data_IF_216333153668
#
_entry.id   IF_216333153668
#
_cell.length_a   1.000
_cell.length_b   1.000
_cell.length_c   1.000
_cell.angle_alpha   90.00
_cell.angle_beta   90.00
_cell.angle_gamma   90.00
#
_symmetry.space_group_name_H-M   'P 1'
#
loop_
_entity.id
_entity.type
_entity.pdbx_description
1 polymer ?
#
# COMPACT_ATOMS: atom_id res chain seq x y z
N UNK A 1 -57.06 -32.49 10.99
CA UNK A 1 -55.37 -32.25 10.95
C UNK A 1 -55.62 -32.48 9.29
N UNK A 2 -55.80 -31.53 8.70
CA UNK A 2 -54.65 -30.51 8.10
C UNK A 2 -53.69 -31.58 7.13
N UNK A 3 -53.64 -31.28 5.62
CA UNK A 3 -53.27 -32.04 4.94
C UNK A 3 -53.12 -30.98 3.85
N UNK A 4 -52.07 -29.70 3.87
CA UNK A 4 -52.23 -28.62 2.40
C UNK A 4 -50.97 -29.51 1.85
N UNK A 5 -51.37 -29.96 0.56
CA UNK A 5 -50.67 -30.07 -0.56
C UNK A 5 -50.76 -28.66 -1.48
N UNK A 6 -49.44 -28.04 -1.28
CA UNK A 6 -49.78 -26.76 -2.37
C UNK A 6 -49.74 -27.61 -4.04
N UNK A 7 -50.44 -26.90 -4.72
CA UNK A 7 -50.20 -26.63 -5.91
C UNK A 7 -48.79 -26.40 -6.20
N UNK A 8 -47.47 -27.81 -7.29
CA UNK A 8 -46.84 -26.64 -7.79
C UNK A 8 -46.86 -25.81 -9.22
N UNK A 9 -47.22 -24.60 -9.01
CA UNK A 9 -47.37 -23.53 -10.12
C UNK A 9 -45.79 -23.49 -10.41
N UNK A 10 -45.77 -24.14 -11.69
CA UNK A 10 -44.02 -23.76 -12.95
C UNK A 10 -44.11 -22.65 -12.85
N UNK A 11 -43.59 -21.52 -12.46
CA UNK A 11 -42.89 -20.39 -12.83
C UNK A 11 -41.91 -20.22 -13.49
N UNK A 12 -41.90 -20.93 -14.51
CA UNK A 12 -40.38 -21.03 -15.45
C UNK A 12 -40.31 -19.63 -15.58
N UNK A 13 -39.31 -19.01 -14.82
CA UNK A 13 -38.65 -17.71 -15.88
C UNK A 13 -36.99 -17.73 -14.65
N UNK A 14 -36.41 -18.39 -15.33
CA UNK A 14 -35.25 -18.38 -15.75
C UNK A 14 -34.93 -17.81 -16.87
N UNK A 15 -34.79 -16.37 -16.59
CA UNK A 15 -34.53 -15.33 -17.81
C UNK A 15 -32.70 -15.70 -17.58
N UNK A 16 -32.67 -16.38 -18.62
CA UNK A 16 -31.05 -16.79 -19.46
C UNK A 16 -30.58 -15.62 -19.86
N UNK A 17 -29.72 -14.57 -19.26
CA UNK A 17 -28.90 -13.56 -19.53
C UNK A 17 -27.84 -14.07 -20.69
N UNK A 18 -28.93 -13.55 -21.66
CA UNK A 18 -27.93 -13.23 -23.04
C UNK A 18 -26.85 -13.12 -22.83
N UNK A 19 -25.34 -13.49 -23.14
CA UNK A 19 -24.25 -13.06 -23.48
C UNK A 19 -24.01 -11.56 -24.20
N UNK A 20 -24.13 -10.71 -23.01
CA UNK A 20 -24.11 -9.57 -23.67
C UNK A 20 -23.02 -9.30 -24.67
N UNK A 21 -23.39 -9.19 -26.02
CA UNK A 21 -22.48 -8.86 -26.96
C UNK A 21 -21.27 -7.62 -26.73
N UNK A 22 -20.37 -7.70 -27.45
CA UNK A 22 -19.47 -6.59 -27.33
C UNK A 22 -19.94 -5.23 -27.57
N UNK A 23 -21.26 -4.95 -28.97
CA UNK A 23 -21.86 -3.90 -29.30
C UNK A 23 -22.73 -3.89 -28.54
N UNK A 24 -23.74 -4.33 -27.64
CA UNK A 24 -24.26 -3.99 -26.39
C UNK A 24 -24.06 -3.61 -25.32
N UNK A 25 -22.91 -4.24 -25.07
CA UNK A 25 -21.73 -3.35 -24.00
C UNK A 25 -21.43 -1.99 -24.00
N UNK A 26 -20.78 -1.72 -25.81
CA UNK A 26 -20.81 -0.71 -26.22
C UNK A 26 -22.05 0.37 -25.81
N UNK A 27 -23.02 -0.02 -26.56
CA UNK A 27 -24.18 0.68 -26.61
C UNK A 27 -24.88 1.10 -25.44
N UNK A 28 -24.95 0.59 -24.59
CA UNK A 28 -25.06 0.32 -22.80
C UNK A 28 -24.04 1.54 -22.30
N UNK A 29 -22.65 1.42 -22.39
CA UNK A 29 -21.73 2.14 -22.07
C UNK A 29 -22.12 3.65 -22.97
N UNK A 30 -22.38 4.12 -23.82
CA UNK A 30 -22.67 5.40 -24.10
C UNK A 30 -23.95 5.61 -24.03
N UNK A 31 -24.91 4.82 -23.45
CA UNK A 31 -26.06 5.30 -23.03
C UNK A 31 -26.45 5.78 -21.38
N UNK A 32 -24.83 5.02 -20.75
CA UNK A 32 -24.82 5.11 -19.39
C UNK A 32 -24.06 6.49 -19.34
N UNK A 33 -23.15 7.14 -20.45
CA UNK A 33 -22.12 8.00 -20.12
C UNK A 33 -22.79 9.27 -20.84
N UNK A 34 -24.46 8.97 -21.84
CA UNK A 34 -25.01 10.28 -22.00
C UNK A 34 -25.69 10.83 -21.00
N UNK A 35 -26.20 9.49 -19.97
CA UNK A 35 -27.16 10.40 -18.47
C UNK A 35 -25.85 10.86 -18.10
N UNK A 36 -24.74 10.33 -17.42
CA UNK A 36 -24.11 10.75 -16.25
C UNK A 36 -23.46 12.57 -17.24
N UNK A 37 -23.53 12.89 -18.38
CA UNK A 37 -23.40 14.00 -19.45
C UNK A 37 -24.19 14.78 -19.79
N UNK A 38 -25.05 15.33 -19.57
CA UNK A 38 -26.64 15.63 -19.99
C UNK A 38 -26.50 16.54 -20.90
N UNK A 39 -25.27 17.29 -21.26
CA UNK A 39 -25.05 18.72 -22.24
C UNK A 39 -24.58 17.90 -23.17
N UNK A 40 -24.48 16.36 -23.68
CA UNK A 40 -23.90 15.67 -24.72
C UNK A 40 -24.61 16.20 -25.85
N UNK A 41 -25.93 16.76 -26.17
CA UNK A 41 -26.16 17.15 -27.27
C UNK A 41 -25.57 18.12 -28.07
N UNK A 42 -24.96 19.04 -27.10
CA UNK A 42 -24.14 20.29 -27.19
C UNK A 42 -23.02 19.91 -28.01
N UNK A 43 -22.28 18.52 -27.97
CA UNK A 43 -20.85 17.68 -27.83
C UNK A 43 -21.11 17.23 -29.50
N UNK A 44 -22.72 17.17 -29.69
CA UNK A 44 -22.93 15.89 -31.31
C UNK A 44 -24.48 16.39 -31.36
N UNK A 45 -24.62 17.61 -32.17
CA UNK A 45 -25.75 18.47 -32.75
C UNK A 45 -26.29 17.90 -33.34
N UNK A 46 -25.83 16.80 -34.12
CA UNK A 46 -26.23 15.91 -35.32
C UNK A 46 -26.39 14.68 -35.19
N UNK A 47 -27.29 13.68 -35.90
CA UNK A 47 -27.01 12.16 -36.05
C UNK A 47 -25.81 11.83 -36.51
N UNK A 48 -25.41 12.49 -37.92
CA UNK A 48 -23.97 12.00 -38.18
C UNK A 48 -22.65 12.34 -37.03
N UNK A 49 -22.48 13.70 -36.69
CA UNK A 49 -21.82 13.70 -35.21
C UNK A 49 -21.83 13.00 -34.44
N UNK A 50 -22.84 12.61 -33.83
CA UNK A 50 -22.74 11.65 -32.80
C UNK A 50 -22.48 9.86 -33.78
N UNK A 51 -23.34 9.56 -34.35
CA UNK A 51 -22.30 8.55 -35.24
C UNK A 51 -20.86 8.52 -35.51
N UNK A 52 -20.52 9.49 -35.86
CA UNK A 52 -18.89 9.58 -35.93
C UNK A 52 -18.09 9.77 -34.72
N UNK A 53 -18.50 10.24 -33.20
CA UNK A 53 -18.04 10.15 -32.20
C UNK A 53 -18.02 8.59 -31.62
N UNK A 54 -19.23 8.12 -32.04
CA UNK A 54 -19.28 6.35 -31.94
C UNK A 54 -18.51 5.75 -32.91
N UNK A 55 -17.84 5.83 -33.83
CA UNK A 55 -16.85 5.41 -34.43
C UNK A 55 -15.66 5.36 -34.07
N UNK A 56 -15.07 6.58 -33.28
CA UNK A 56 -13.89 7.35 -32.67
C UNK A 56 -13.62 6.01 -31.29
N UNK A 57 -15.01 6.58 -30.56
CA UNK A 57 -14.68 5.74 -29.44
C UNK A 57 -14.65 4.26 -29.42
N UNK A 58 -15.28 3.42 -30.25
CA UNK A 58 -15.18 1.84 -31.14
C UNK A 58 -13.89 1.96 -30.93
N UNK A 59 -13.10 2.55 -31.99
CA UNK A 59 -11.52 2.14 -32.70
C UNK A 59 -10.88 2.38 -31.57
N UNK A 60 -10.93 3.42 -30.36
CA UNK A 60 -10.03 3.49 -29.13
C UNK A 60 -10.23 2.11 -27.88
N UNK A 61 -11.48 1.75 -28.28
CA UNK A 61 -11.85 0.43 -27.25
C UNK A 61 -11.10 -0.77 -27.79
N UNK A 62 -11.29 -1.38 -29.03
CA UNK A 62 -10.16 -1.89 -30.00
C UNK A 62 -9.19 -1.44 -29.16
N UNK A 63 -8.55 -0.45 -29.97
CA UNK A 63 -7.21 -0.39 -29.54
C UNK A 63 -6.28 -0.61 -28.42
N UNK A 64 -7.42 0.20 -26.97
CA UNK A 64 -6.84 -0.32 -26.00
C UNK A 64 -7.39 -1.38 -25.35
N UNK A 65 -7.99 -2.49 -26.23
CA UNK A 65 -8.71 -3.63 -25.31
C UNK A 65 -9.49 -3.30 -24.41
N UNK A 66 -10.52 -2.51 -24.15
CA UNK A 66 -11.32 -1.86 -23.26
C UNK A 66 -12.27 -3.27 -22.91
N UNK A 67 -11.83 -3.89 -21.48
CA UNK A 67 -12.66 -4.70 -21.41
C UNK A 67 -14.23 -4.78 -20.09
N UNK A 68 -14.90 -4.88 -20.01
CA UNK A 68 -16.40 -5.14 -19.51
C UNK A 68 -15.72 -4.35 -18.12
N UNK A 69 -14.57 -4.50 -17.14
CA UNK A 69 -14.01 -4.29 -16.21
C UNK A 69 -13.42 -3.05 -16.14
N UNK A 70 -12.73 -2.38 -16.88
CA UNK A 70 -12.62 -1.12 -17.28
C UNK A 70 -14.15 -0.31 -17.71
N UNK A 71 -14.86 -0.87 -18.24
CA UNK A 71 -15.68 0.36 -18.34
C UNK A 71 -16.12 0.65 -17.36
N UNK A 72 -16.66 -0.41 -16.71
CA UNK A 72 -17.36 -0.45 -14.91
C UNK A 72 -16.59 0.67 -14.15
N UNK A 73 -15.21 0.82 -14.13
CA UNK A 73 -14.44 1.62 -13.40
C UNK A 73 -14.82 2.55 -13.93
N UNK A 74 -14.49 3.13 -15.23
CA UNK A 74 -14.55 4.55 -16.00
C UNK A 74 -15.93 5.25 -15.49
N UNK A 75 -16.62 4.56 -15.97
CA UNK A 75 -18.23 5.00 -15.52
C UNK A 75 -18.52 5.15 -13.98
N UNK A 76 -17.89 4.48 -13.03
CA UNK A 76 -18.14 4.74 -11.40
C UNK A 76 -16.95 6.09 -11.12
N UNK A 77 -16.22 6.17 -11.96
CA UNK A 77 -15.13 7.38 -11.58
C UNK A 77 -16.10 8.90 -12.55
N UNK A 78 -16.68 8.45 -13.44
CA UNK A 78 -16.61 9.49 -14.21
C UNK A 78 -18.37 9.60 -13.83
N UNK A 79 -19.18 8.94 -12.81
CA UNK A 79 -20.02 9.62 -12.38
C UNK A 79 -19.79 10.44 -10.66
N UNK A 80 -18.71 10.31 -10.11
CA UNK A 80 -17.61 10.59 -9.13
C UNK A 80 -17.62 12.51 -9.81
N UNK A 81 -16.67 12.02 -10.54
CA UNK A 81 -16.46 13.60 -11.36
C UNK A 81 -17.58 14.46 -11.63
N UNK A 82 -18.78 13.89 -12.29
CA UNK A 82 -19.75 14.45 -12.65
C UNK A 82 -19.56 15.41 -13.96
N UNK A 83 -20.27 16.34 -14.11
CA UNK A 83 -20.21 17.96 -14.62
C UNK A 83 -20.99 17.32 -16.20
N UNK A 84 -21.02 18.82 -16.95
CA UNK A 84 -22.53 19.31 -18.08
C UNK A 84 -21.92 18.21 -19.15
N UNK A 85 -20.11 18.55 -19.53
CA UNK A 85 -19.84 18.27 -20.84
C UNK A 85 -19.60 16.79 -21.37
N UNK A 86 -19.83 16.32 -22.19
CA UNK A 86 -19.46 14.98 -22.34
C UNK A 86 -17.96 14.68 -22.17
N UNK A 87 -17.11 13.71 -21.96
CA UNK A 87 -15.56 13.69 -21.86
C UNK A 87 -15.28 13.32 -23.46
N UNK A 88 -13.93 13.53 -24.12
CA UNK A 88 -12.89 12.84 -24.85
C UNK A 88 -12.99 11.34 -24.72
N UNK A 89 -12.42 10.67 -25.69
CA UNK A 89 -12.26 9.04 -25.68
C UNK A 89 -11.00 9.23 -24.63
N UNK A 90 -9.74 10.10 -25.17
CA UNK A 90 -8.85 9.52 -24.17
C UNK A 90 -8.95 10.00 -22.66
N UNK A 91 -9.87 11.11 -22.59
CA UNK A 91 -10.12 11.56 -21.10
C UNK A 91 -10.75 10.75 -20.00
N UNK A 92 -11.43 9.72 -20.70
CA UNK A 92 -12.45 8.44 -20.11
C UNK A 92 -11.66 7.18 -20.01
N UNK A 93 -10.44 7.19 -21.00
CA UNK A 93 -9.12 6.10 -21.15
C UNK A 93 -8.87 6.35 -20.01
N UNK A 94 -8.60 7.60 -19.07
CA UNK A 94 -7.65 8.16 -18.28
C UNK A 94 -8.60 7.48 -16.76
N UNK A 95 -9.83 7.26 -16.93
CA UNK A 95 -10.66 6.53 -15.86
C UNK A 95 -10.70 5.48 -15.76
N UNK A 96 -10.80 4.78 -16.59
CA UNK A 96 -10.07 3.28 -16.54
C UNK A 96 -8.96 2.75 -15.89
N UNK A 97 -8.36 3.49 -15.82
CA UNK A 97 -6.90 3.35 -15.66
C UNK A 97 -7.23 3.07 -13.26
N UNK A 98 -6.27 1.72 -13.11
CA UNK A 98 -6.60 1.66 -11.72
C UNK A 98 -5.81 3.30 -10.75
N UNK A 99 -6.52 3.33 -9.92
CA UNK A 99 -6.02 4.06 -8.86
C UNK A 99 -5.19 3.74 -7.63
N UNK A 100 -4.81 4.61 -6.85
CA UNK A 100 -3.97 4.03 -5.68
C UNK A 100 -5.06 3.13 -5.05
N UNK A 101 -6.31 4.03 -4.90
CA UNK A 101 -6.67 3.91 -3.58
C UNK A 101 -8.08 2.43 -3.47
N UNK A 102 -7.91 2.15 -4.91
CA UNK A 102 -8.74 0.64 -5.41
C UNK A 102 -7.19 -0.43 -5.33
N UNK A 103 -6.36 -0.13 -5.16
CA UNK A 103 -5.51 -1.10 -4.09
C UNK A 103 -5.22 -0.87 -2.52
N UNK A 104 -5.84 -0.02 -1.92
CA UNK A 104 -5.37 0.49 -0.39
C UNK A 104 -4.23 1.33 -0.24
N UNK A 105 -3.64 1.52 -1.58
CA UNK A 105 -2.11 2.13 -1.67
C UNK A 105 -2.17 3.65 -0.96
N UNK A 106 -1.86 4.43 -0.32
CA UNK A 106 -2.33 5.82 0.19
C UNK A 106 -1.13 6.94 -0.88
N UNK A 107 -1.64 7.79 -0.74
CA UNK A 107 -0.89 8.89 -1.64
C UNK A 107 0.52 9.04 -1.67
N UNK A 108 1.31 9.79 -2.66
CA UNK A 108 2.96 10.04 -2.35
C UNK A 108 3.02 10.53 -1.22
N UNK A 109 2.42 11.53 -1.28
CA UNK A 109 3.09 12.52 -0.20
C UNK A 109 2.25 11.82 1.69
N UNK A 110 1.17 11.46 1.61
CA UNK A 110 1.57 10.05 2.97
C UNK A 110 2.13 9.19 3.02
N UNK A 111 2.84 8.32 2.01
CA UNK A 111 3.30 7.39 2.44
C UNK A 111 4.91 8.12 2.03
N UNK A 112 5.59 9.21 2.05
CA UNK A 112 6.77 9.37 1.94
C UNK A 112 6.89 9.64 3.55
N UNK A 113 5.52 10.85 3.90
CA UNK A 113 5.94 11.41 4.98
C UNK A 113 5.72 9.87 6.30
N UNK A 114 5.38 8.82 5.92
CA UNK A 114 5.17 7.86 6.86
C UNK A 114 6.69 7.25 6.79
N UNK A 115 7.41 7.43 5.55
CA UNK A 115 8.67 6.92 5.20
C UNK A 115 9.79 7.63 5.75
N UNK A 116 9.60 8.32 6.23
CA UNK A 116 10.60 9.39 6.79
C UNK A 116 10.39 9.17 8.64
N UNK A 117 9.37 9.21 8.72
CA UNK A 117 8.90 9.14 10.43
C UNK A 117 9.15 7.66 10.88
N UNK A 118 9.14 6.91 10.08
CA UNK A 118 9.39 5.51 9.90
C UNK A 118 11.06 5.15 10.22
N UNK A 119 11.81 6.08 9.42
CA UNK A 119 13.24 5.58 8.43
C UNK A 119 14.47 5.69 9.80
N UNK A 120 14.09 6.52 11.18
CA UNK A 120 14.76 6.79 11.92
C UNK A 120 14.57 6.35 13.37
N UNK A 121 13.23 4.92 13.47
CA UNK A 121 12.56 4.32 14.27
C UNK A 121 13.84 3.28 14.36
N UNK A 122 14.13 2.77 15.95
CA UNK A 122 14.56 0.84 16.08
C UNK A 122 13.76 0.41 16.53
N UNK A 123 13.42 -0.84 15.92
CA UNK A 123 12.46 -1.82 16.71
C UNK A 123 11.32 -1.86 16.21
N UNK A 124 9.96 -2.65 16.50
CA UNK A 124 8.93 -2.84 15.95
C UNK A 124 8.29 -0.90 15.22
N UNK A 125 7.97 -1.49 13.81
CA UNK A 125 7.39 -0.27 13.37
C UNK A 125 6.28 -0.96 12.41
N UNK A 126 5.28 0.17 12.64
CA UNK A 126 3.89 -0.23 11.82
C UNK A 126 4.30 0.59 10.53
N UNK A 127 3.48 -0.22 9.33
CA UNK A 127 3.10 0.39 8.30
C UNK A 127 1.85 0.17 7.59
N UNK A 128 1.55 0.85 7.15
CA UNK A 128 -0.07 1.57 6.78
C UNK A 128 0.20 0.48 5.41
N UNK A 129 1.01 0.10 4.89
CA UNK A 129 0.86 -0.46 3.67
C UNK A 129 2.39 -1.00 3.40
N UNK A 130 2.06 -2.62 2.57
CA UNK A 130 3.50 -2.80 2.94
C UNK A 130 4.13 -2.25 1.35
N UNK A 131 3.76 -2.10 0.20
CA UNK A 131 4.20 -0.53 -0.46
C UNK A 131 5.05 0.72 -0.37
N UNK A 132 4.92 0.59 1.46
CA UNK A 132 5.65 2.32 1.14
C UNK A 132 6.81 1.56 2.30
N UNK A 133 6.85 0.10 2.91
CA UNK A 133 8.34 -0.59 3.63
C UNK A 133 9.03 -0.99 2.36
N UNK A 134 8.02 -1.45 1.54
CA UNK A 134 9.30 -1.53 -0.16
C UNK A 134 10.15 -0.63 -0.48
N UNK A 135 9.62 0.89 -1.16
CA UNK A 135 9.66 1.69 -1.31
C UNK A 135 10.62 2.51 -0.15
N UNK A 136 10.71 2.56 0.75
CA UNK A 136 11.60 2.85 1.73
C UNK A 136 12.72 1.95 1.62
N UNK A 137 12.75 0.72 1.80
CA UNK A 137 13.60 0.00 1.72
C UNK A 137 14.61 -0.07 0.20
N UNK A 138 13.82 0.06 -0.56
CA UNK A 138 14.47 0.15 -2.11
C UNK A 138 15.75 1.77 -2.26
N UNK A 139 14.87 2.84 -1.66
CA UNK A 139 15.99 3.92 -1.47
C UNK A 139 16.94 3.36 -0.28
N UNK A 140 16.47 2.80 0.89
CA UNK A 140 17.31 2.79 1.86
C UNK A 140 16.79 3.64 3.38
N UNK A 141 16.49 3.08 4.59
CA UNK A 141 15.73 3.23 5.61
C UNK A 141 16.87 4.63 6.00
N UNK A 142 18.28 3.83 6.63
CA UNK A 142 19.15 5.02 6.72
C UNK A 142 19.47 6.13 6.34
N UNK A 143 18.96 6.04 4.90
CA UNK A 143 19.80 7.22 3.49
C UNK A 143 18.85 7.95 3.88
N UNK A 144 17.11 7.70 3.81
CA UNK A 144 16.17 8.60 4.16
C UNK A 144 16.48 9.73 5.21
N UNK A 145 17.09 9.01 6.24
CA UNK A 145 16.95 9.53 7.28
C UNK A 145 18.46 10.86 7.55
N UNK A 146 18.86 10.54 6.94
CA UNK A 146 19.96 11.23 6.67
C UNK A 146 19.88 12.16 5.13
N UNK A 147 19.81 12.30 4.30
CA UNK A 147 18.94 13.03 2.71
C UNK A 147 18.32 14.24 3.18
N UNK A 148 18.89 15.13 2.23
CA UNK A 148 17.94 16.49 2.30
C UNK A 148 16.61 15.91 1.43
N UNK A 149 15.88 16.88 1.80
CA UNK A 149 14.51 16.54 2.04
C UNK A 149 13.85 16.41 0.40
N UNK A 150 14.10 17.41 -0.51
CA UNK A 150 14.21 16.85 -1.59
C UNK A 150 14.77 16.02 -2.57
N UNK A 151 15.60 15.65 -2.02
CA UNK A 151 16.41 14.19 -2.80
C UNK A 151 16.29 13.52 -2.43
N UNK A 152 15.80 13.13 -0.74
CA UNK A 152 14.84 11.99 -0.45
C UNK A 152 13.76 11.65 -1.02
N UNK A 153 12.51 12.88 -1.28
CA UNK A 153 11.44 13.17 -1.42
C UNK A 153 11.37 12.58 -3.27
N UNK A 154 12.10 12.74 -3.97
CA UNK A 154 12.48 12.84 -5.17
C UNK A 154 12.78 10.96 -5.39
N UNK A 155 13.78 10.34 -4.62
CA UNK A 155 14.23 9.36 -4.61
C UNK A 155 13.03 8.25 -4.02
N UNK A 156 12.18 8.83 -3.11
CA UNK A 156 11.08 7.71 -2.83
C UNK A 156 10.29 7.94 -3.62
N UNK A 157 9.70 9.15 -4.40
CA UNK A 157 8.61 9.48 -5.45
C UNK A 157 8.88 8.23 -6.36
N UNK A 158 9.99 8.15 -7.03
CA UNK A 158 10.69 7.50 -8.02
C UNK A 158 10.41 5.63 -7.39
N UNK A 159 11.06 5.55 -6.25
CA UNK A 159 10.49 3.73 -5.91
C UNK A 159 9.47 3.76 -5.32
N UNK A 160 8.80 4.77 -4.91
CA UNK A 160 7.13 3.97 -4.38
C UNK A 160 6.22 3.96 -5.86
N UNK A 161 6.32 4.82 -6.87
CA UNK A 161 5.76 4.81 -8.30
C UNK A 161 5.61 3.58 -8.70
N UNK A 162 7.16 3.19 -8.98
CA UNK A 162 7.48 1.37 -9.02
C UNK A 162 7.02 0.45 -8.51
N UNK A 163 6.95 0.43 -7.33
CA UNK A 163 6.41 -0.44 -6.32
C UNK A 163 4.86 -0.35 -6.58
N UNK A 164 3.75 0.65 -6.75
CA UNK A 164 2.68 1.02 -6.56
C UNK A 164 2.44 0.54 -7.98
N UNK A 165 3.31 0.15 -9.44
CA UNK A 165 2.65 -0.27 -10.24
C UNK A 165 2.92 -1.51 -10.21
N UNK A 166 4.01 -2.54 -9.72
CA UNK A 166 4.31 -3.70 -9.45
C UNK A 166 2.86 -4.23 -8.47
N UNK A 167 2.53 -3.37 -7.59
CA UNK A 167 1.03 -4.25 -6.85
C UNK A 167 -0.13 -4.29 -8.14
N UNK A 168 0.05 -3.17 -8.39
CA UNK A 168 -1.11 -2.75 -9.78
C UNK A 168 -1.20 -3.88 -10.52
N UNK A 169 -0.02 -4.59 -10.78
CA UNK A 169 -0.09 -5.33 -11.60
C UNK A 169 0.15 -6.90 -11.82
N UNK A 170 -0.22 -7.18 -9.80
CA UNK A 170 -0.40 -8.67 -9.33
C UNK A 170 0.83 -8.67 -8.70
N UNK A 171 2.24 -8.16 -9.08
CA UNK A 171 3.55 -8.64 -8.04
C UNK A 171 3.13 -8.78 -6.55
N UNK A 172 3.50 -9.79 -6.06
CA UNK A 172 3.43 -10.13 -4.31
C UNK A 172 4.91 -9.41 -4.03
N UNK A 173 4.55 -8.19 -3.67
CA UNK A 173 5.55 -7.61 -2.94
C UNK A 173 6.25 -8.89 -1.56
N UNK A 174 7.63 -8.67 -1.63
CA UNK A 174 7.95 -9.67 -0.22
C UNK A 174 7.52 -9.49 1.33
N UNK A 175 7.30 -10.09 2.47
CA UNK A 175 6.88 -10.08 3.58
C UNK A 175 7.89 -8.99 4.46
N UNK A 176 7.32 -8.52 4.70
CA UNK A 176 8.26 -7.51 5.60
C UNK A 176 8.95 -8.39 6.48
N UNK A 177 10.51 -8.54 6.76
CA UNK A 177 11.11 -8.92 8.04
C UNK A 177 10.45 -8.37 9.46
N UNK A 178 10.01 -9.60 10.17
CA UNK A 178 9.79 -9.38 11.70
C UNK A 178 10.74 -9.21 12.05
N UNK A 179 11.04 -7.76 12.86
CA UNK A 179 12.22 -7.32 13.54
C UNK A 179 12.53 -8.75 14.75
N UNK A 180 13.78 -9.07 14.69
CA UNK A 180 14.84 -10.07 15.48
C UNK A 180 13.89 -9.43 17.10
N UNK A 181 14.26 -9.84 18.13
CA UNK A 181 14.08 -9.95 19.27
C UNK A 181 15.41 -9.00 19.43
N UNK A 182 15.70 -7.61 20.30
CA UNK A 182 17.09 -7.26 20.38
C UNK A 182 17.33 -7.49 21.94
N UNK A 183 17.87 -8.58 21.96
CA UNK A 183 18.08 -8.99 23.69
C UNK A 183 19.21 -8.10 24.03
N UNK A 184 18.42 -7.03 25.06
CA UNK A 184 19.41 -6.38 25.92
C UNK A 184 20.88 -7.25 26.50
N UNK A 185 21.85 -6.59 26.04
CA UNK A 185 23.18 -7.13 26.68
C UNK A 185 22.59 -7.51 28.13
N UNK A 186 22.46 -8.97 28.80
CA UNK A 186 22.69 -8.87 30.11
C UNK A 186 23.76 -8.89 30.63
N UNK A 187 24.37 -8.16 31.47
CA UNK A 187 25.66 -8.06 32.25
C UNK A 187 25.62 -9.53 32.43
N UNK A 188 27.21 -10.34 31.89
CA UNK A 188 27.27 -11.26 32.91
C UNK A 188 27.69 -11.51 34.44
N UNK A 189 27.35 -12.37 34.62
CA UNK A 189 27.79 -13.20 36.03
C UNK A 189 29.13 -11.98 36.46
N UNK A 190 29.21 -12.21 37.67
CA UNK A 190 30.85 -12.05 38.01
C UNK A 190 31.95 -12.97 37.55
N UNK A 191 31.24 -14.20 37.57
CA UNK A 191 31.70 -15.72 37.53
C UNK A 191 31.94 -15.45 36.66
N UNK A 192 31.56 -15.39 35.22
CA UNK A 192 31.80 -15.52 33.82
C UNK A 192 32.77 -14.51 33.13
N UNK A 193 32.61 -13.19 33.36
CA UNK A 193 33.13 -12.13 33.49
C UNK A 193 34.89 -12.51 34.45
N UNK A 194 35.06 -13.28 35.72
CA UNK A 194 36.11 -13.25 35.60
C UNK A 194 36.90 -14.19 35.49
N UNK A 195 35.70 -15.50 34.62
CA UNK A 195 36.65 -16.29 33.76
C UNK A 195 37.18 -15.76 32.66
N UNK A 196 36.39 -15.23 31.58
CA UNK A 196 36.95 -14.92 30.64
C UNK A 196 38.26 -13.61 30.74
N UNK A 197 37.98 -12.86 31.78
CA UNK A 197 39.35 -11.91 32.16
C UNK A 197 40.52 -12.83 32.36
N UNK A 198 40.52 -13.73 33.02
CA UNK A 198 41.41 -15.01 33.29
C UNK A 198 42.08 -15.07 32.24
N UNK A 199 41.81 -15.84 31.57
CA UNK A 199 41.64 -16.00 29.91
C UNK A 199 42.50 -15.21 29.22
N UNK A 200 41.80 -13.90 29.17
CA UNK A 200 42.45 -13.02 28.11
C UNK A 200 43.99 -12.50 29.23
N UNK A 201 44.17 -12.49 30.59
CA UNK A 201 45.49 -12.44 31.18
C UNK A 201 46.40 -13.97 30.97
N UNK A 202 45.77 -14.45 30.77
CA UNK A 202 46.63 -15.61 30.25
C UNK A 202 47.41 -15.56 28.82
N UNK A 203 46.35 -14.86 27.95
CA UNK A 203 47.08 -14.86 26.46
C UNK A 203 48.18 -13.25 26.97
N UNK A 204 47.73 -12.30 27.63
CA UNK A 204 48.46 -11.05 27.27
C UNK A 204 49.64 -11.35 28.79
N UNK A 205 50.06 -12.63 29.18
CA UNK A 205 51.00 -12.71 30.38
C UNK A 205 51.05 -11.29 31.86
N UNK A 206 49.69 -10.76 31.82
CA UNK A 206 49.86 -9.97 33.02
C UNK A 206 49.45 -10.52 34.36
N UNK A 207 49.88 -10.54 35.49
CA UNK A 207 49.27 -10.71 36.52
C UNK A 207 47.97 -10.41 37.10
N UNK A 208 47.51 -11.04 37.97
CA UNK A 208 46.59 -10.76 38.89
C UNK A 208 46.40 -9.17 39.43
N UNK A 209 46.13 -8.47 39.11
CA UNK A 209 45.91 -7.18 39.70
C UNK A 209 45.31 -7.06 41.21
N UNK A 210 46.43 -7.18 42.83
CA UNK A 210 45.03 -6.95 43.71
C UNK A 210 44.85 -5.70 43.54
N UNK A 211 43.00 -5.69 44.08
CA UNK A 211 42.37 -4.90 44.22
C UNK A 211 43.09 -3.65 45.33
N UNK A 212 43.44 -2.42 45.17
CA UNK A 212 43.79 -1.75 45.47
C UNK A 212 43.29 -1.21 47.11
N UNK A 213 41.59 -1.66 46.32
CA UNK A 213 40.68 -0.88 47.59
C UNK A 213 39.82 -2.31 48.05
N UNK A 214 39.66 -2.90 49.02
CA UNK A 214 38.67 -3.63 49.18
C UNK A 214 37.09 -2.69 49.71
N UNK A 215 36.50 -2.81 49.03
CA UNK A 215 35.12 -1.99 49.42
C UNK A 215 34.11 -2.92 50.14
N UNK A 216 34.05 -2.35 51.74
CA UNK A 216 32.93 -3.35 52.71
C UNK A 216 31.60 -2.79 51.95
N UNK A 217 30.73 -3.50 51.27
CA UNK A 217 29.57 -3.50 50.74
C UNK A 217 28.13 -3.38 52.18
N UNK A 218 29.45 -3.47 53.48
CA UNK A 218 28.49 -4.02 54.12
C UNK A 218 28.49 -2.46 55.43
N UNK A 219 29.39 -1.65 54.65
CA UNK A 219 29.56 -0.23 55.56
C UNK A 219 28.26 0.67 55.38
N UNK A 220 27.52 0.99 56.57
CA UNK A 220 26.37 1.71 56.71
C UNK A 220 26.49 3.44 55.56
N UNK A 221 27.86 3.73 55.66
CA UNK A 221 28.30 4.31 54.70
C UNK A 221 28.41 4.51 52.61
N UNK A 222 28.48 3.08 52.58
CA UNK A 222 27.90 2.97 51.95
C UNK A 222 26.92 2.12 50.62
N UNK A 223 26.08 1.78 52.09
CA UNK A 223 24.34 1.19 51.71
C UNK A 223 23.57 2.48 50.97
N UNK A 224 23.64 1.87 49.93
CA UNK A 224 22.59 3.12 48.79
C UNK A 224 21.05 3.24 49.56
N UNK A 225 21.25 4.87 50.00
CA UNK A 225 20.13 4.99 50.74
C UNK A 225 18.85 5.16 49.31
N UNK A 226 18.23 3.64 48.91
CA UNK A 226 17.29 3.31 48.28
C UNK A 226 16.32 2.50 49.20
N UNK A 227 16.26 2.51 50.21
CA UNK A 227 14.75 1.85 50.90
C UNK A 227 13.45 2.94 50.77
N UNK A 228 12.68 2.52 49.77
CA UNK A 228 11.67 2.97 49.37
C UNK A 228 10.50 3.75 50.06
N UNK A 229 10.31 4.65 48.95
CA UNK A 229 9.13 4.97 49.00
C UNK A 229 8.39 5.76 47.68
#
# INVERSE_FOLDING_TARGET
MQNLQPKQQDIGHAQSAKPTSFVDAFNNFFLDLQAIFPAWRNAFPTTEHLNNAKKQWLQMFIDQSITQDKINRGLRKARFIGGDFFPSPSKFLEWTKPTLDDFGLPSIELAFKEAIDNSGRVGVVHWSHKAIYHAAHQVGLSALAVMNEEKAHKAFSHAYQKTCEAVMTGQTLPEIPKAIERKEPVKSSEAVANKHLAAMRAVLGTPPIKPKITIDYSDPLLANEGGVA
#
